data_IF_760367144988
#
_entry.id   IF_760367144988
#
_cell.length_a   1.000
_cell.length_b   1.000
_cell.length_c   1.000
_cell.angle_alpha   90.00
_cell.angle_beta   90.00
_cell.angle_gamma   90.00
#
_symmetry.space_group_name_H-M   'P 1'
#
loop_
_entity.id
_entity.type
_entity.pdbx_description
1 polymer ?
#
# COMPACT_ATOMS: atom_id res chain seq x y z
N UNK A 1 -3.24 10.67 39.24
CA UNK A 1 -2.15 9.48 38.91
C UNK A 1 -1.24 9.89 38.20
N UNK A 2 0.10 9.38 38.41
CA UNK A 2 1.66 10.03 37.94
C UNK A 2 1.33 9.02 36.77
N UNK A 3 1.79 9.92 35.70
CA UNK A 3 2.13 9.80 34.44
C UNK A 3 2.94 8.62 34.39
N UNK A 4 3.96 8.53 35.16
CA UNK A 4 5.30 7.34 35.36
C UNK A 4 3.86 6.07 35.27
N UNK A 5 3.63 6.16 36.06
CA UNK A 5 2.47 5.00 36.37
C UNK A 5 1.65 4.44 35.25
N UNK A 6 0.89 5.48 34.78
CA UNK A 6 0.31 5.28 33.07
C UNK A 6 1.35 4.74 32.02
N UNK A 7 2.55 5.48 31.91
CA UNK A 7 3.47 5.27 31.08
C UNK A 7 4.34 3.33 31.40
N UNK A 8 4.41 2.95 32.61
CA UNK A 8 4.83 2.01 32.92
C UNK A 8 4.00 1.50 32.35
N UNK A 9 2.18 0.75 32.98
CA UNK A 9 1.43 -0.10 33.28
C UNK A 9 0.96 -0.19 31.06
N UNK A 10 1.47 1.24 30.63
CA UNK A 10 1.42 0.97 29.21
C UNK A 10 2.43 0.22 28.67
N UNK A 11 3.76 0.52 28.88
CA UNK A 11 4.75 -0.36 28.77
C UNK A 11 4.67 -1.79 29.04
N UNK A 12 4.21 -2.07 30.07
CA UNK A 12 4.20 -3.42 30.23
C UNK A 12 2.97 -4.21 29.60
N UNK A 13 2.08 -3.58 28.93
CA UNK A 13 0.98 -3.99 28.16
C UNK A 13 1.21 -4.10 27.06
N UNK A 14 1.89 -3.59 26.31
CA UNK A 14 2.87 -3.22 24.58
C UNK A 14 3.85 -4.17 24.87
N UNK A 15 4.90 -4.47 25.89
CA UNK A 15 5.59 -5.22 26.14
C UNK A 15 5.11 -7.11 26.00
N UNK A 16 3.79 -6.69 27.34
CA UNK A 16 2.77 -8.39 26.64
C UNK A 16 2.65 -8.68 25.43
N UNK A 17 2.09 -7.89 24.68
CA UNK A 17 1.78 -8.14 23.61
C UNK A 17 3.05 -8.13 22.10
N UNK A 18 3.64 -7.31 22.54
CA UNK A 18 4.82 -7.93 21.70
C UNK A 18 5.94 -8.99 21.66
N UNK A 19 5.47 -9.57 23.08
CA UNK A 19 6.22 -10.73 23.61
C UNK A 19 5.39 -12.50 22.92
N UNK A 20 4.01 -11.91 23.20
CA UNK A 20 2.67 -12.58 22.38
C UNK A 20 2.89 -13.12 20.99
N UNK A 21 3.36 -11.61 20.55
CA UNK A 21 3.34 -11.38 18.84
C UNK A 21 4.33 -12.27 18.18
N UNK A 22 5.74 -12.05 19.39
CA UNK A 22 6.78 -13.17 18.59
C UNK A 22 6.89 -14.73 19.11
N UNK A 23 6.16 -14.96 20.22
CA UNK A 23 5.77 -16.29 20.44
C UNK A 23 5.01 -17.09 19.34
N UNK A 24 4.05 -16.22 19.01
CA UNK A 24 3.07 -16.80 17.62
C UNK A 24 3.91 -16.67 16.92
N UNK A 25 4.70 -15.92 16.64
CA UNK A 25 6.07 -16.08 15.28
C UNK A 25 6.75 -17.02 15.55
N UNK A 26 7.12 -17.49 16.91
CA UNK A 26 8.00 -18.84 17.11
C UNK A 26 7.17 -20.16 17.07
N UNK A 27 6.16 -19.78 16.86
CA UNK A 27 5.31 -21.18 17.19
C UNK A 27 5.06 -21.33 15.76
N UNK A 28 4.69 -20.13 15.03
CA UNK A 28 4.59 -20.54 13.24
C UNK A 28 5.33 -21.18 12.15
N UNK A 29 7.36 -20.79 12.96
CA UNK A 29 8.11 -21.39 12.14
C UNK A 29 8.47 -22.89 12.98
N UNK A 30 8.07 -23.16 14.04
CA UNK A 30 8.27 -24.29 14.68
C UNK A 30 7.70 -25.62 14.38
N UNK A 31 6.04 -25.08 13.63
CA UNK A 31 4.89 -25.38 13.08
C UNK A 31 5.72 -25.93 11.89
N UNK A 32 5.90 -24.77 11.03
CA UNK A 32 6.14 -24.92 9.56
C UNK A 32 7.86 -26.19 9.29
N UNK A 33 8.03 -26.34 10.38
CA UNK A 33 9.59 -27.08 10.57
C UNK A 33 9.08 -28.40 10.69
N UNK A 34 7.92 -28.33 11.17
CA UNK A 34 8.03 -29.68 11.76
C UNK A 34 6.81 -30.99 10.94
N UNK A 35 5.55 -29.73 9.76
CA UNK A 35 5.13 -29.96 8.28
C UNK A 35 6.66 -30.07 7.44
N UNK A 36 7.42 -29.26 7.19
CA UNK A 36 8.47 -29.85 6.37
C UNK A 36 9.13 -31.15 6.59
N UNK A 37 9.30 -31.34 7.64
CA UNK A 37 10.33 -32.59 8.44
C UNK A 37 8.97 -33.46 8.45
N UNK A 38 7.55 -33.45 8.19
CA UNK A 38 6.37 -34.84 7.97
C UNK A 38 6.28 -34.65 6.37
N UNK A 39 6.49 -33.78 5.76
CA UNK A 39 6.33 -34.38 4.11
C UNK A 39 7.60 -34.47 3.78
N UNK A 40 8.93 -34.08 4.17
CA UNK A 40 9.97 -35.16 4.11
C UNK A 40 10.58 -36.59 4.10
N UNK A 41 9.51 -36.73 5.30
CA UNK A 41 9.71 -38.09 5.40
C UNK A 41 8.80 -39.13 5.07
N UNK A 42 7.23 -38.63 4.62
CA UNK A 42 6.40 -39.21 4.35
C UNK A 42 6.40 -38.94 2.42
N UNK A 43 6.95 -38.65 1.92
CA UNK A 43 7.23 -38.81 0.60
C UNK A 43 8.50 -38.58 -0.12
N UNK A 44 9.58 -37.90 0.55
CA UNK A 44 11.15 -38.03 -0.03
C UNK A 44 11.99 -39.33 0.79
N UNK A 45 10.99 -40.43 1.19
CA UNK A 45 11.53 -41.64 2.18
C UNK A 45 12.53 -41.18 3.22
N UNK A 46 12.90 -40.32 2.91
CA UNK A 46 14.44 -39.27 3.74
C UNK A 46 14.33 -40.44 5.03
N UNK A 47 15.16 -40.82 5.64
CA UNK A 47 15.82 -41.92 6.81
C UNK A 47 15.68 -40.98 8.09
N UNK A 48 15.22 -39.98 8.35
CA UNK A 48 14.60 -38.79 9.28
C UNK A 48 14.02 -39.84 10.27
N UNK A 49 15.20 -40.16 11.44
CA UNK A 49 14.50 -40.88 12.28
C UNK A 49 13.49 -39.68 13.56
N UNK A 50 12.65 -39.93 13.86
CA UNK A 50 11.66 -39.13 14.92
C UNK A 50 12.51 -38.35 15.97
N UNK A 51 13.78 -38.74 16.81
CA UNK A 51 14.18 -38.05 17.69
C UNK A 51 14.98 -37.20 17.21
N UNK A 52 15.41 -37.07 16.20
CA UNK A 52 16.44 -36.04 15.46
C UNK A 52 15.40 -34.90 14.74
N UNK A 53 13.82 -35.28 14.19
CA UNK A 53 13.04 -34.36 13.69
C UNK A 53 12.89 -33.64 15.45
N UNK A 54 12.67 -34.16 16.10
CA UNK A 54 11.48 -33.80 17.74
C UNK A 54 13.18 -33.01 18.13
N UNK A 55 14.09 -33.09 18.18
CA UNK A 55 15.72 -32.70 18.40
C UNK A 55 15.12 -30.74 17.65
N UNK A 56 15.27 -31.01 16.38
CA UNK A 56 15.40 -29.65 15.13
C UNK A 56 14.37 -29.24 15.78
N UNK A 57 12.24 -29.60 16.12
CA UNK A 57 11.72 -28.47 16.52
C UNK A 57 11.76 -27.71 17.86
N UNK A 58 12.48 -28.80 18.84
CA UNK A 58 12.41 -28.33 20.08
C UNK A 58 13.74 -27.25 20.10
N UNK A 59 14.99 -27.40 19.11
CA UNK A 59 15.79 -26.20 19.28
C UNK A 59 15.22 -24.91 18.37
N UNK A 60 14.71 -24.81 17.21
CA UNK A 60 13.66 -23.99 17.06
C UNK A 60 13.38 -23.09 17.63
N UNK A 61 12.51 -23.83 18.85
CA UNK A 61 11.20 -23.45 19.40
C UNK A 61 12.10 -23.12 20.46
N UNK A 62 13.06 -22.79 21.09
CA UNK A 62 14.13 -22.84 22.02
C UNK A 62 14.56 -21.43 21.86
N UNK A 63 14.81 -21.68 20.09
CA UNK A 63 15.78 -20.00 19.61
C UNK A 63 14.41 -19.26 19.35
N UNK A 64 13.42 -19.30 19.38
CA UNK A 64 12.56 -18.72 19.02
C UNK A 64 11.96 -17.80 20.52
N UNK A 65 11.75 -18.68 21.63
CA UNK A 65 11.55 -18.32 22.60
C UNK A 65 12.52 -17.66 23.27
N UNK A 66 14.02 -17.41 23.01
CA UNK A 66 15.15 -16.94 23.70
C UNK A 66 15.01 -15.55 22.75
N UNK A 67 14.65 -15.53 21.21
CA UNK A 67 14.96 -14.23 20.63
C UNK A 67 13.85 -13.35 20.90
N UNK A 68 12.50 -13.80 21.72
CA UNK A 68 11.47 -13.70 21.85
C UNK A 68 11.57 -12.70 22.98
N UNK A 69 12.45 -12.98 24.33
CA UNK A 69 12.95 -12.85 25.09
C UNK A 69 13.82 -11.70 25.25
N UNK A 70 14.83 -11.20 24.12
CA UNK A 70 16.06 -10.33 24.01
C UNK A 70 15.52 -9.55 23.32
N UNK A 71 14.10 -9.61 22.70
CA UNK A 71 13.40 -8.36 21.95
C UNK A 71 13.21 -7.06 22.63
N UNK A 72 13.79 -7.09 23.99
CA UNK A 72 12.98 -5.78 25.27
C UNK A 72 13.32 -4.88 24.56
N UNK A 73 12.75 -4.07 23.74
CA UNK A 73 13.01 -2.55 23.28
C UNK A 73 12.73 -1.63 24.56
N UNK A 74 13.92 -0.93 24.43
CA UNK A 74 14.54 0.17 25.07
C UNK A 74 13.45 1.15 24.98
N UNK A 75 12.27 1.65 26.75
CA UNK A 75 11.29 2.77 26.36
C UNK A 75 11.39 4.11 25.64
N UNK A 76 12.71 4.35 25.67
CA UNK A 76 13.32 5.51 24.76
C UNK A 76 12.96 5.03 23.43
N UNK A 77 12.89 4.11 22.95
CA UNK A 77 13.19 3.77 21.50
C UNK A 77 11.87 3.83 20.84
N UNK A 78 10.83 3.12 22.09
CA UNK A 78 9.65 3.59 22.23
C UNK A 78 8.91 4.54 21.85
N UNK A 79 9.33 5.64 22.24
CA UNK A 79 9.11 7.21 22.69
C UNK A 79 9.40 7.50 21.45
N UNK A 80 10.31 7.62 20.66
CA UNK A 80 10.81 7.99 19.17
C UNK A 80 10.00 7.54 18.48
N UNK A 81 9.75 6.11 18.12
CA UNK A 81 8.85 5.12 17.19
C UNK A 81 7.38 5.81 17.21
N UNK A 82 6.74 6.44 18.45
CA UNK A 82 5.44 6.82 18.54
C UNK A 82 5.47 8.41 18.21
N UNK A 83 6.93 8.80 18.52
CA UNK A 83 6.72 10.30 18.20
C UNK A 83 6.90 10.41 16.62
N UNK A 84 7.60 9.85 16.16
CA UNK A 84 7.40 9.58 14.19
C UNK A 84 6.25 8.99 13.84
N UNK A 85 5.49 7.89 14.53
CA UNK A 85 4.34 7.75 13.98
C UNK A 85 3.29 7.80 13.58
N UNK A 86 3.53 9.15 15.01
CA UNK A 86 1.76 10.65 15.07
C UNK A 86 2.12 11.55 15.22
N UNK A 87 3.44 12.20 14.20
CA UNK A 87 3.75 13.47 14.17
C UNK A 87 3.49 13.96 15.09
N UNK A 88 3.95 13.51 16.68
CA UNK A 88 4.15 14.49 18.00
C UNK A 88 5.21 15.34 18.30
N UNK A 89 6.29 15.42 17.10
CA UNK A 89 7.20 16.41 17.20
C UNK A 89 8.15 16.37 18.22
N UNK A 90 8.99 15.10 18.45
CA UNK A 90 9.53 15.25 19.73
C UNK A 90 8.75 15.29 21.32
N UNK A 91 7.32 15.70 21.26
CA UNK A 91 6.74 16.16 22.15
C UNK A 91 6.95 14.57 23.49
N UNK A 92 7.05 13.66 22.89
CA UNK A 92 7.23 11.94 23.94
C UNK A 92 8.54 12.48 24.20
N UNK A 93 9.64 11.94 23.42
CA UNK A 93 10.97 11.91 23.41
C UNK A 93 11.25 12.94 24.83
N UNK A 94 10.81 13.75 24.66
CA UNK A 94 11.60 15.39 25.63
C UNK A 94 10.50 15.21 27.07
N UNK A 95 9.32 14.65 26.66
CA UNK A 95 8.63 14.45 27.94
C UNK A 95 9.47 12.85 28.78
N UNK A 96 9.78 12.08 27.96
CA UNK A 96 10.55 10.87 28.84
C UNK A 96 12.08 11.20 29.12
N UNK A 97 12.77 12.76 28.51
CA UNK A 97 13.93 12.81 29.02
C UNK A 97 14.24 13.91 30.00
N UNK A 98 13.16 14.86 30.15
CA UNK A 98 12.75 16.28 30.88
C UNK A 98 11.87 15.41 32.66
N UNK A 99 11.50 14.11 32.43
CA UNK A 99 11.10 13.76 33.77
C UNK A 99 11.04 13.88 34.98
N UNK A 100 12.51 14.11 34.93
CA UNK A 100 13.34 14.37 36.55
C UNK A 100 13.46 16.08 36.88
N UNK A 101 13.21 16.98 35.56
CA UNK A 101 12.67 18.36 36.17
C UNK A 101 11.24 19.10 35.62
N UNK A 102 10.81 19.41 36.75
CA UNK A 102 9.81 19.33 37.44
C UNK A 102 9.31 21.22 36.68
N UNK A 103 10.58 22.15 36.42
CA UNK A 103 10.35 23.51 36.48
C UNK A 103 9.43 23.72 35.24
N UNK A 104 8.66 25.01 35.42
CA UNK A 104 7.84 25.90 34.64
C UNK A 104 7.36 25.68 33.49
N UNK A 105 8.15 25.48 32.09
CA UNK A 105 7.38 24.95 30.81
C UNK A 105 6.87 24.34 30.57
N UNK A 106 8.20 22.94 31.39
CA UNK A 106 7.56 21.47 31.07
C UNK A 106 6.86 21.13 32.23
N UNK A 107 6.03 21.57 32.36
CA UNK A 107 4.70 21.43 33.21
C UNK A 107 3.34 21.56 32.39
N UNK A 108 3.44 22.41 31.28
CA UNK A 108 2.65 22.57 30.03
C UNK A 108 2.45 21.39 29.53
N UNK A 109 3.52 21.42 28.41
CA UNK A 109 4.14 20.11 27.35
C UNK A 109 3.32 18.51 28.50
N UNK A 110 3.53 18.85 29.65
CA UNK A 110 3.28 17.28 29.93
C UNK A 110 1.84 17.34 30.43
N UNK A 111 0.99 18.48 30.38
CA UNK A 111 -0.51 18.16 30.33
C UNK A 111 -0.40 18.12 28.93
N UNK A 112 -0.40 18.53 27.75
CA UNK A 112 -0.83 18.54 26.28
C UNK A 112 -0.33 16.91 26.29
N UNK A 113 0.39 16.34 26.91
CA UNK A 113 0.94 15.18 26.08
C UNK A 113 -0.39 13.73 27.08
N UNK A 114 -0.54 14.57 27.85
CA UNK A 114 -1.59 13.20 28.75
C UNK A 114 -2.81 13.43 28.32
N UNK A 115 -3.17 14.58 27.62
CA UNK A 115 -4.75 14.66 27.24
C UNK A 115 -4.79 13.98 25.23
N UNK A 116 -3.37 14.21 25.12
CA UNK A 116 -3.51 13.05 24.02
C UNK A 116 -3.18 11.70 24.05
N UNK A 117 -2.05 11.16 25.06
CA UNK A 117 -1.99 10.29 25.09
C UNK A 117 -3.49 8.96 25.11
N UNK A 118 -4.57 9.62 25.32
CA UNK A 118 -5.50 7.94 25.69
C UNK A 118 -5.68 7.71 24.17
N UNK A 119 -6.19 8.75 23.25
CA UNK A 119 -6.28 8.73 22.11
C UNK A 119 -5.69 7.63 21.29
N UNK A 120 -4.27 8.28 21.28
CA UNK A 120 -2.77 7.20 20.89
C UNK A 120 -3.10 6.15 21.23
N UNK A 121 -2.82 5.78 22.98
CA UNK A 121 -2.94 4.01 22.98
C UNK A 121 -3.96 3.76 22.55
N UNK A 122 -5.39 4.34 22.24
CA UNK A 122 -6.66 3.61 21.69
C UNK A 122 -6.12 3.35 20.55
N UNK A 123 -5.94 3.83 19.38
CA UNK A 123 -5.50 3.90 18.09
C UNK A 123 -4.09 2.76 17.73
N UNK A 124 -3.16 3.01 18.83
CA UNK A 124 -2.49 2.00 18.87
C UNK A 124 -2.54 0.72 19.28
N UNK A 125 -3.31 0.31 19.89
CA UNK A 125 -4.43 -0.94 20.60
C UNK A 125 -4.71 -1.26 19.17
N UNK A 126 -5.71 -1.00 18.65
CA UNK A 126 -6.90 -1.21 17.79
C UNK A 126 -6.38 -1.60 17.15
N UNK A 127 -4.78 -0.74 15.91
CA UNK A 127 -3.83 -1.05 15.25
C UNK A 127 -2.88 -2.25 15.17
N UNK A 128 -2.75 -2.51 16.41
CA UNK A 128 -1.61 -3.71 16.76
C UNK A 128 -2.76 -4.92 16.87
N UNK A 129 -3.94 -5.15 17.61
CA UNK A 129 -4.79 -6.09 18.37
C UNK A 129 -5.64 -6.79 16.62
N UNK A 130 -5.43 -6.07 15.72
CA UNK A 130 -6.44 -6.23 14.48
C UNK A 130 -5.76 -7.12 14.13
N UNK A 131 -4.40 -7.87 14.10
CA UNK A 131 -3.83 -8.23 13.29
C UNK A 131 -3.81 -9.84 13.99
N UNK A 132 -3.91 -9.95 15.63
CA UNK A 132 -3.83 -10.99 15.79
C UNK A 132 -4.46 -11.96 16.03
N UNK A 133 -5.74 -12.26 15.48
CA UNK A 133 -7.03 -12.35 15.64
C UNK A 133 -6.97 -13.21 14.40
N UNK A 134 -6.54 -12.83 13.43
CA UNK A 134 -5.99 -13.42 12.06
C UNK A 134 -4.76 -14.62 12.29
N UNK A 135 -3.78 -14.11 12.87
CA UNK A 135 -2.41 -14.77 13.56
C UNK A 135 -2.98 -15.91 14.16
N UNK A 136 -4.00 -16.08 14.85
CA UNK A 136 -4.44 -17.33 15.72
C UNK A 136 -5.17 -18.28 15.11
N UNK A 137 -5.67 -17.74 14.06
CA UNK A 137 -6.76 -18.40 12.88
C UNK A 137 -6.04 -18.90 12.51
N UNK A 138 -4.72 -18.48 11.60
CA UNK A 138 -3.95 -19.24 10.70
C UNK A 138 -3.31 -20.22 11.52
N UNK A 139 -2.65 -19.78 12.86
CA UNK A 139 -2.25 -20.88 13.77
C UNK A 139 -2.81 -22.10 14.19
N UNK A 140 -4.34 -22.12 14.65
CA UNK A 140 -4.99 -22.94 14.03
C UNK A 140 -4.96 -24.14 12.93
N UNK A 141 -5.16 -23.33 11.92
CA UNK A 141 -5.20 -24.23 10.82
C UNK A 141 -3.78 -25.03 10.25
N UNK A 142 -3.01 -24.23 10.68
CA UNK A 142 -1.77 -24.79 10.55
C UNK A 142 -1.68 -26.46 11.44
N UNK A 143 -1.95 -26.31 12.68
CA UNK A 143 -1.98 -26.92 13.51
C UNK A 143 -2.93 -28.44 13.34
N UNK A 144 -4.34 -28.00 12.84
CA UNK A 144 -4.85 -29.04 12.13
C UNK A 144 -3.86 -29.87 10.87
N UNK A 145 -3.69 -28.88 9.95
CA UNK A 145 -3.29 -29.49 9.00
C UNK A 145 -1.91 -30.41 9.59
N UNK A 146 -0.90 -30.25 10.19
CA UNK A 146 0.12 -30.91 11.18
C UNK A 146 -0.70 -32.43 11.36
N UNK A 147 -1.93 -31.97 12.41
CA UNK A 147 -2.23 -33.12 13.28
C UNK A 147 -2.64 -34.08 11.67
N UNK A 148 -2.98 -33.50 10.78
CA UNK A 148 -3.66 -34.33 9.16
C UNK A 148 -3.07 -35.52 9.11
N UNK A 149 -1.43 -34.54 8.91
CA UNK A 149 -0.42 -35.03 8.30
C UNK A 149 0.39 -35.91 8.70
N UNK A 150 0.42 -35.74 10.65
CA UNK A 150 0.57 -37.17 11.12
C UNK A 150 -0.16 -38.16 11.37
N UNK A 151 -1.68 -38.06 11.38
CA UNK A 151 -2.87 -39.27 10.83
C UNK A 151 -2.48 -40.10 10.14
N UNK A 152 -2.26 -39.23 8.94
CA UNK A 152 -2.15 -39.84 7.46
C UNK A 152 -0.66 -40.71 7.87
N UNK A 153 0.33 -40.48 8.04
CA UNK A 153 2.04 -40.67 8.33
C UNK A 153 1.83 -42.32 9.18
N UNK A 154 0.99 -42.64 10.11
CA UNK A 154 0.59 -43.45 11.17
C UNK A 154 -0.26 -44.48 10.24
N UNK A 155 -0.92 -44.08 9.34
CA UNK A 155 -1.95 -44.70 8.43
C UNK A 155 -0.74 -45.48 7.56
N UNK A 156 -0.09 -44.72 7.02
CA UNK A 156 0.50 -45.55 6.02
C UNK A 156 1.59 -46.37 6.41
N UNK A 157 2.16 -46.14 7.33
CA UNK A 157 2.78 -46.98 8.35
C UNK A 157 2.30 -48.48 8.32
N UNK A 158 1.01 -48.75 8.63
CA UNK A 158 0.59 -49.66 9.02
C UNK A 158 0.28 -50.69 8.12
N UNK A 159 0.23 -50.40 6.64
CA UNK A 159 -0.25 -51.06 5.80
C UNK A 159 0.77 -51.83 5.46
N UNK A 160 0.60 -53.32 5.55
CA UNK A 160 1.10 -54.41 4.88
C UNK A 160 2.18 -54.03 3.79
N UNK A 161 3.52 -53.81 4.10
CA UNK A 161 4.81 -53.77 3.07
C UNK A 161 4.15 -54.67 1.97
N UNK A 162 3.84 -54.03 0.44
CA UNK A 162 3.70 -55.16 -0.46
C UNK A 162 4.69 -55.93 -0.56
N UNK A 163 4.62 -57.09 -0.01
CA UNK A 163 5.35 -58.32 -0.15
C UNK A 163 5.70 -58.49 -1.63
N UNK A 164 6.57 -57.59 -2.10
CA UNK A 164 6.92 -57.81 -3.06
C UNK A 164 7.80 -59.46 -3.24
N UNK A 165 6.85 -60.33 -3.05
CA UNK A 165 7.07 -62.04 -3.87
C UNK A 165 8.05 -61.75 -5.01
N UNK A 166 9.30 -61.91 -5.27
CA UNK A 166 9.91 -61.85 -6.53
C UNK A 166 9.23 -62.62 -7.71
N UNK A 167 8.48 -62.42 -8.17
CA UNK A 167 8.23 -63.02 -8.97
C UNK A 167 9.25 -63.58 -10.54
N UNK A 168 9.81 -64.08 -9.71
CA UNK A 168 11.46 -64.84 -10.77
C UNK A 168 10.71 -66.14 -11.40
N UNK A 169 9.51 -66.40 -11.18
CA UNK A 169 8.88 -67.29 -12.12
C UNK A 169 8.29 -67.17 -13.58
N UNK A 170 8.47 -66.06 -14.20
CA UNK A 170 8.48 -65.66 -15.00
C UNK A 170 9.17 -65.10 -16.16
N UNK A 171 10.37 -65.37 -15.81
CA UNK A 171 11.46 -64.88 -16.80
C UNK A 171 12.18 -66.06 -17.50
N UNK A 172 11.17 -67.25 -17.47
CA UNK A 172 11.38 -68.91 -18.33
C UNK A 172 10.71 -69.05 -19.48
N UNK A 173 9.62 -67.96 -19.23
CA UNK A 173 8.49 -68.43 -20.63
C UNK A 173 8.30 -67.08 -22.17
N UNK A 174 9.44 -66.21 -21.97
CA UNK A 174 10.22 -65.39 -23.00
C UNK A 174 10.93 -65.62 -23.34
N UNK A 175 11.17 -67.02 -24.18
CA UNK A 175 11.64 -66.87 -25.69
C UNK A 175 10.93 -66.64 -26.79
N UNK A 176 10.31 -65.40 -27.47
CA UNK A 176 9.88 -65.41 -27.95
C UNK A 176 9.85 -64.16 -29.19
N UNK A 177 10.81 -64.05 -29.89
CA UNK A 177 10.40 -63.03 -31.34
C UNK A 177 9.56 -61.70 -30.77
N UNK A 178 10.51 -60.89 -31.24
CA UNK A 178 9.50 -59.62 -31.14
C UNK A 178 9.07 -59.20 -33.21
N UNK A 179 7.67 -59.46 -33.24
CA UNK A 179 7.12 -58.61 -34.34
C UNK A 179 7.68 -57.08 -33.92
N UNK A 180 8.11 -56.55 -35.44
CA UNK A 180 7.97 -54.94 -35.69
C UNK A 180 6.65 -54.52 -35.35
N UNK A 181 6.62 -54.04 -34.15
CA UNK A 181 5.62 -52.78 -34.34
C UNK A 181 5.82 -51.22 -35.03
N UNK A 182 4.83 -50.86 -36.26
CA UNK A 182 5.59 -49.57 -36.75
C UNK A 182 5.22 -48.79 -35.95
N UNK A 183 6.50 -47.69 -36.14
CA UNK A 183 6.32 -46.30 -35.28
C UNK A 183 5.37 -45.48 -35.32
N UNK A 184 4.60 -45.41 -34.32
CA UNK A 184 3.19 -44.79 -33.75
C UNK A 184 4.16 -43.09 -33.32
N UNK A 185 4.50 -42.87 -34.52
CA UNK A 185 4.76 -40.90 -35.02
C UNK A 185 2.99 -40.81 -34.16
N UNK A 186 2.89 -39.75 -33.31
CA UNK A 186 1.89 -38.64 -33.45
C UNK A 186 1.72 -38.03 -31.87
N UNK A 187 2.61 -37.23 -31.29
CA UNK A 187 1.97 -36.08 -30.72
C UNK A 187 0.66 -35.89 -31.53
N UNK A 188 -0.28 -35.00 -30.18
CA UNK A 188 -1.76 -34.52 -30.41
C UNK A 188 -1.35 -33.35 -31.62
N UNK A 189 -1.01 -33.19 -32.58
CA UNK A 189 -1.11 -32.24 -33.99
C UNK A 189 -2.04 -30.98 -32.99
N UNK A 190 -1.66 -29.45 -32.73
CA UNK A 190 -1.98 -28.71 -32.85
C UNK A 190 -3.43 -28.78 -34.42
N UNK A 191 -4.26 -29.14 -33.69
CA UNK A 191 -5.54 -28.23 -35.33
C UNK A 191 -4.60 -27.50 -36.11
N UNK A 192 -4.09 -27.65 -37.18
CA UNK A 192 -4.00 -27.06 -38.35
C UNK A 192 -5.15 -25.76 -38.42
N UNK A 193 -6.45 -26.22 -37.88
CA UNK A 193 -7.85 -25.56 -38.63
C UNK A 193 -8.70 -24.31 -37.55
N UNK A 194 -7.74 -24.40 -36.65
CA UNK A 194 -7.78 -23.08 -35.66
C UNK A 194 -7.71 -22.16 -36.91
N UNK A 195 -8.55 -20.97 -37.36
CA UNK A 195 -7.92 -20.17 -37.84
C UNK A 195 -6.54 -19.64 -37.14
N UNK A 196 -5.32 -19.92 -37.48
CA UNK A 196 -4.51 -18.41 -37.55
C UNK A 196 -4.67 -17.26 -37.54
N UNK A 197 -5.48 -16.57 -36.36
CA UNK A 197 -6.51 -15.63 -35.85
C UNK A 197 -4.79 -14.67 -36.59
N UNK A 198 -5.40 -13.61 -38.13
CA UNK A 198 -4.81 -12.85 -38.43
C UNK A 198 -3.08 -12.45 -38.30
N UNK A 199 -2.59 -12.50 -38.94
CA UNK A 199 -1.44 -11.59 -39.06
C UNK A 199 -1.94 -10.04 -38.00
N UNK A 200 -0.92 -9.59 -36.79
CA UNK A 200 -0.57 -8.22 -36.70
C UNK A 200 -0.71 -7.50 -37.40
N UNK A 201 -2.48 -7.23 -38.21
CA UNK A 201 -3.11 -5.57 -38.72
C UNK A 201 -2.76 -4.99 -38.07
N UNK A 202 -1.89 -4.06 -38.16
CA UNK A 202 -0.89 -2.70 -37.85
C UNK A 202 -2.17 -2.20 -36.27
N UNK A 203 -1.96 -2.79 -35.16
CA UNK A 203 -2.87 -2.19 -34.16
C UNK A 203 -2.13 -0.26 -34.28
N UNK A 204 -2.60 -0.03 -34.42
CA UNK A 204 -2.32 1.35 -34.31
C UNK A 204 -1.85 1.69 -33.10
N UNK A 205 -1.09 2.01 -33.41
CA UNK A 205 0.41 2.45 -32.34
C UNK A 205 -0.04 3.45 -31.19
N UNK A 206 -0.36 3.70 -30.15
CA UNK A 206 -1.01 4.07 -28.86
C UNK A 206 -0.43 5.72 -29.45
N UNK A 207 -0.90 6.80 -29.47
CA UNK A 207 -0.30 7.74 -29.04
C UNK A 207 0.20 8.02 -27.65
N UNK A 208 1.75 9.36 -27.60
CA UNK A 208 2.44 9.18 -26.50
C UNK A 208 1.84 9.72 -25.64
N UNK A 209 0.65 9.98 -25.25
CA UNK A 209 -0.01 10.87 -23.97
C UNK A 209 -0.88 9.18 -23.28
N UNK A 210 -1.76 8.68 -24.93
CA UNK A 210 -2.40 7.44 -24.60
C UNK A 210 -1.50 5.81 -23.81
N UNK A 211 -0.20 5.73 -24.43
CA UNK A 211 0.84 5.00 -23.74
C UNK A 211 1.49 5.11 -22.69
N UNK A 212 1.39 6.77 -22.12
CA UNK A 212 2.06 7.04 -20.79
C UNK A 212 0.10 6.51 -19.88
N UNK A 213 -0.65 7.02 -20.31
CA UNK A 213 -1.82 6.20 -19.50
C UNK A 213 -2.03 4.58 -19.01
N UNK A 214 -1.96 3.99 -20.01
CA UNK A 214 -2.15 2.69 -20.11
C UNK A 214 -0.75 2.17 -19.61
N UNK A 215 0.10 2.56 -19.98
CA UNK A 215 1.29 2.16 -18.93
C UNK A 215 1.02 2.22 -17.08
N UNK A 216 0.90 3.24 -16.55
CA UNK A 216 0.20 4.19 -15.55
C UNK A 216 -0.73 2.84 -14.82
N UNK A 217 -1.69 2.64 -15.72
CA UNK A 217 -3.09 1.70 -15.52
C UNK A 217 -2.67 0.26 -15.15
N UNK A 218 -1.83 -0.06 -16.36
CA UNK A 218 -1.10 -1.56 -16.41
C UNK A 218 -0.33 -1.62 -15.19
N UNK A 219 0.82 -0.72 -14.65
CA UNK A 219 1.24 -1.08 -13.09
C UNK A 219 0.66 -1.35 -11.91
N UNK A 220 -0.37 -0.39 -11.96
CA UNK A 220 -1.29 -0.73 -10.72
C UNK A 220 -2.10 -1.52 -11.19
N UNK A 221 -2.54 -1.89 -12.00
CA UNK A 221 -3.50 -2.95 -11.97
C UNK A 221 -2.38 -4.60 -11.83
N UNK A 222 -1.17 -4.48 -11.96
CA UNK A 222 -0.35 -5.81 -12.32
C UNK A 222 0.02 -6.46 -11.13
N UNK A 223 -0.35 -5.82 -10.01
CA UNK A 223 0.02 -6.32 -8.68
C UNK A 223 -0.89 -6.92 -7.65
N UNK A 224 -2.42 -7.14 -8.48
CA UNK A 224 -3.67 -8.10 -8.48
C UNK A 224 -3.75 -8.99 -9.27
N UNK A 225 -3.52 -10.50 -8.70
CA UNK A 225 -4.02 -11.41 -9.64
C UNK A 225 -4.85 -11.37 -10.48
N UNK A 226 -6.07 -10.78 -9.93
CA UNK A 226 -7.10 -11.04 -10.82
C UNK A 226 -7.27 -9.72 -12.24
N UNK A 227 -6.64 -9.15 -11.82
CA UNK A 227 -7.01 -8.11 -13.14
C UNK A 227 -5.03 -8.27 -13.58
N UNK A 228 -4.73 -8.77 -13.93
CA UNK A 228 -3.45 -9.39 -14.27
C UNK A 228 -3.42 -9.43 -16.14
N UNK A 229 -4.57 -10.02 -16.11
CA UNK A 229 -4.68 -10.04 -17.86
C UNK A 229 -5.29 -8.68 -18.69
N UNK A 230 -6.05 -7.81 -17.71
CA UNK A 230 -5.92 -6.88 -18.16
C UNK A 230 -4.55 -5.54 -18.19
N UNK A 231 -3.88 -5.91 -17.09
CA UNK A 231 -2.35 -5.48 -16.73
C UNK A 231 -2.13 -5.87 -18.37
N UNK A 232 -1.91 -7.22 -18.62
CA UNK A 232 -0.71 -7.36 -19.53
C UNK A 232 -1.33 -7.16 -21.29
N UNK A 233 -2.42 -6.83 -21.31
CA UNK A 233 -3.46 -6.58 -22.59
C UNK A 233 -2.82 -4.76 -22.56
N UNK A 234 -3.16 -4.40 -21.50
CA UNK A 234 -2.67 -2.51 -21.77
C UNK A 234 -0.93 -2.44 -21.80
N UNK A 235 -0.37 -3.19 -21.50
CA UNK A 235 0.81 -3.06 -21.88
C UNK A 235 1.61 -3.45 -23.35
N UNK A 236 0.57 -4.41 -23.66
CA UNK A 236 0.57 -5.06 -24.79
C UNK A 236 -0.14 -3.76 -26.11
N UNK A 237 -0.79 -2.67 -25.56
CA UNK A 237 -1.07 -1.47 -26.39
C UNK A 237 -2.78 -2.45 -26.85
N UNK A 238 -3.21 -3.38 -26.13
CA UNK A 238 -4.49 -4.64 -26.39
C UNK A 238 -5.19 -3.63 -25.67
N UNK A 239 -6.25 -2.48 -25.96
CA UNK A 239 -6.94 -1.38 -25.25
C UNK A 239 -7.98 -2.22 -25.21
N UNK A 240 -9.08 -2.73 -26.36
CA UNK A 240 -10.03 -3.33 -26.30
C UNK A 240 -9.94 -4.43 -25.57
N UNK A 241 -8.70 -5.58 -25.43
CA UNK A 241 -8.68 -6.48 -25.33
C UNK A 241 -8.92 -6.59 -23.66
N UNK A 242 -8.08 -5.61 -22.49
CA UNK A 242 -8.41 -4.76 -21.32
C UNK A 242 -9.61 -4.26 -21.26
N UNK A 243 -10.42 -3.28 -21.83
CA UNK A 243 -11.56 -2.83 -21.11
C UNK A 243 -12.66 -4.46 -21.23
N UNK A 244 -12.43 -5.72 -22.32
CA UNK A 244 -13.23 -6.91 -21.84
C UNK A 244 -12.70 -7.44 -20.97
N UNK A 245 -11.90 -7.38 -20.71
CA UNK A 245 -11.39 -8.12 -19.02
C UNK A 245 -11.79 -7.28 -18.30
N UNK A 246 -11.85 -6.18 -18.43
CA UNK A 246 -12.13 -5.06 -17.33
C UNK A 246 -13.78 -5.47 -17.12
N UNK A 247 -14.40 -5.50 -17.77
CA UNK A 247 -15.70 -5.58 -17.55
C UNK A 247 -16.31 -7.13 -17.39
N UNK A 248 -15.29 -7.91 -17.67
CA UNK A 248 -15.68 -9.54 -17.23
C UNK A 248 -15.19 -9.31 -15.70
N UNK A 249 -14.27 -8.72 -15.08
CA UNK A 249 -14.11 -8.29 -13.89
C UNK A 249 -15.16 -7.24 -13.19
N UNK A 250 -15.81 -6.60 -13.72
CA UNK A 250 -16.89 -5.96 -13.14
C UNK A 250 -18.08 -6.64 -12.92
N UNK A 251 -18.54 -7.46 -13.63
CA UNK A 251 -19.04 -8.80 -13.59
C UNK A 251 -19.20 -9.66 -12.54
N UNK A 252 -17.94 -9.75 -12.08
CA UNK A 252 -17.31 -10.70 -10.88
C UNK A 252 -17.28 -9.47 -9.59
N UNK A 253 -17.86 -8.28 -9.71
CA UNK A 253 -17.00 -7.39 -8.29
C UNK A 253 -17.92 -7.86 -7.15
N UNK A 254 -19.32 -8.79 -7.37
CA UNK A 254 -19.59 -9.18 -6.05
C UNK A 254 -19.17 -10.78 -5.20
N UNK A 255 -18.48 -11.50 -6.09
CA UNK A 255 -17.44 -12.17 -5.94
C UNK A 255 -16.20 -11.85 -5.41
N UNK A 256 -16.07 -10.52 -5.51
CA UNK A 256 -14.16 -10.33 -5.10
C UNK A 256 -14.67 -9.97 -3.78
N UNK A 257 -13.30 -10.44 -2.80
CA UNK A 257 -13.19 -9.76 -1.30
C UNK A 257 -12.90 -8.85 -1.23
N UNK A 258 -13.82 -8.37 0.16
CA UNK A 258 -13.28 -6.82 0.52
C UNK A 258 -11.38 -6.32 0.35
N UNK A 259 -10.52 -7.29 0.29
CA UNK A 259 -9.49 -7.26 0.31
C UNK A 259 -9.04 -6.88 -0.93
N UNK A 260 -9.27 -7.54 -1.60
CA UNK A 260 -8.65 -7.71 -3.30
C UNK A 260 -8.99 -6.40 -3.92
N UNK A 261 -10.62 -5.86 -3.45
CA UNK A 261 -11.09 -4.58 -3.72
C UNK A 261 -10.30 -3.44 -3.46
N UNK A 262 -9.69 -3.41 -2.03
CA UNK A 262 -8.94 -2.48 -1.50
C UNK A 262 -7.79 -2.60 -2.15
N UNK A 263 -7.10 -3.71 -2.23
CA UNK A 263 -5.61 -4.01 -3.21
C UNK A 263 -5.97 -3.01 -4.70
N UNK A 264 -6.81 -3.46 -5.36
CA UNK A 264 -7.50 -2.63 -6.65
C UNK A 264 -7.18 -1.13 -6.40
N UNK A 265 -7.93 -0.71 -5.79
CA UNK A 265 -8.10 0.71 -5.30
C UNK A 265 -7.18 1.24 -5.03
N UNK A 266 -5.80 0.71 -4.26
CA UNK A 266 -4.53 1.23 -3.79
C UNK A 266 -3.77 1.28 -5.26
N UNK A 267 -3.85 0.49 -5.81
CA UNK A 267 -3.38 0.24 -7.22
C UNK A 267 -3.87 1.56 -8.33
N UNK A 268 -5.07 2.08 -8.48
CA UNK A 268 -5.38 2.95 -9.09
C UNK A 268 -5.18 4.05 -8.45
N UNK A 269 -4.93 4.40 -7.25
CA UNK A 269 -4.52 5.72 -6.72
C UNK A 269 -2.98 5.43 -6.86
N UNK A 270 -2.45 4.79 -7.25
CA UNK A 270 -0.94 4.86 -7.24
C UNK A 270 -0.39 5.29 -8.71
N UNK A 271 -1.70 4.48 -9.43
CA UNK A 271 -1.88 4.98 -10.78
C UNK A 271 -2.12 6.60 -11.55
N UNK A 272 -3.31 7.02 -10.55
CA UNK A 272 -3.63 8.49 -10.27
C UNK A 272 -2.30 9.33 -9.91
N UNK A 273 -1.38 8.90 -9.22
CA UNK A 273 -0.56 9.59 -8.67
C UNK A 273 0.66 9.80 -9.79
N UNK A 274 0.64 9.00 -10.67
CA UNK A 274 1.76 9.09 -11.56
C UNK A 274 1.52 9.61 -12.83
N UNK A 275 0.04 9.80 -12.97
CA UNK A 275 -0.50 10.79 -14.17
C UNK A 275 -0.97 12.26 -13.45
N UNK A 276 0.17 12.90 -12.50
CA UNK A 276 -0.10 14.19 -12.15
C UNK A 276 -0.05 15.36 -13.48
N UNK A 277 0.22 15.06 -14.42
CA UNK A 277 0.33 15.94 -15.33
C UNK A 277 -1.57 15.76 -16.28
N UNK A 278 -2.10 14.89 -16.29
CA UNK A 278 -3.04 14.74 -16.43
C UNK A 278 -4.14 14.78 -15.25
N UNK A 279 -4.23 15.91 -14.82
CA UNK A 279 -5.47 16.07 -14.09
C UNK A 279 -6.58 15.56 -13.59
N UNK A 280 -7.48 15.45 -14.94
CA UNK A 280 -8.80 14.99 -14.92
C UNK A 280 -9.02 13.20 -15.15
N UNK A 281 -8.11 12.99 -15.84
CA UNK A 281 -7.67 10.70 -15.29
C UNK A 281 -7.37 10.92 -14.35
N UNK A 282 -6.21 11.47 -13.60
CA UNK A 282 -6.01 11.40 -12.37
C UNK A 282 -7.37 11.19 -11.27
N UNK A 283 -7.99 12.57 -11.20
CA UNK A 283 -9.25 12.34 -10.33
C UNK A 283 -10.02 11.55 -10.90
N UNK A 284 -10.72 11.21 -11.90
CA UNK A 284 -11.30 10.01 -12.57
C UNK A 284 -10.65 8.50 -11.47
N UNK A 285 -9.33 8.13 -11.66
CA UNK A 285 -8.56 6.98 -11.00
C UNK A 285 -9.10 7.36 -9.61
N UNK A 286 -8.72 8.35 -8.83
CA UNK A 286 -8.94 8.44 -7.61
C UNK A 286 -10.45 8.34 -6.98
N UNK A 287 -11.84 8.51 -7.77
CA UNK A 287 -13.13 8.02 -7.64
C UNK A 287 -13.14 6.69 -8.02
N UNK A 288 -12.96 6.11 -8.61
CA UNK A 288 -13.19 5.07 -9.02
C UNK A 288 -12.23 3.96 -7.56
N UNK A 289 -11.14 4.13 -7.70
CA UNK A 289 -10.59 3.80 -6.48
C UNK A 289 -11.75 3.90 -4.80
N UNK A 290 -12.20 5.25 -4.84
CA UNK A 290 -12.88 5.44 -3.22
C UNK A 290 -14.62 4.06 -3.80
N UNK A 291 -14.85 3.98 -4.34
CA UNK A 291 -16.07 3.68 -5.19
C UNK A 291 -15.69 2.30 -4.78
N UNK A 292 -14.82 1.99 -5.27
CA UNK A 292 -14.47 0.50 -5.27
C UNK A 292 -13.81 -0.33 -3.95
N UNK A 293 -12.96 0.80 -2.63
CA UNK A 293 -13.41 0.44 -1.28
C UNK A 293 -14.94 0.72 -0.88
N UNK A 294 -15.68 0.89 -1.31
CA UNK A 294 -16.73 1.52 -0.67
C UNK A 294 -17.78 0.06 -0.52
N UNK A 295 -19.24 0.09 -1.18
CA UNK A 295 -20.54 -1.00 -1.38
C UNK A 295 -19.60 -1.68 -2.37
N UNK A 296 -20.04 -3.26 -2.56
CA UNK A 296 -19.81 -4.14 -3.86
C UNK A 296 -20.60 -3.45 -5.46
N UNK A 297 -21.60 -3.14 -4.92
CA UNK A 297 -22.48 -2.11 -5.98
C UNK A 297 -21.77 -1.17 -6.50
N UNK A 298 -21.45 -0.52 -5.79
CA UNK A 298 -20.48 0.62 -6.24
C UNK A 298 -19.29 0.25 -6.96
N UNK A 299 -18.75 -1.08 -6.72
CA UNK A 299 -17.50 -1.84 -7.07
C UNK A 299 -17.34 -2.33 -8.37
N UNK A 300 -18.63 -2.70 -9.02
CA UNK A 300 -19.21 -2.98 -10.25
C UNK A 300 -19.04 -1.98 -10.89
N UNK A 301 -19.80 -0.47 -10.44
CA UNK A 301 -19.75 0.75 -11.52
C UNK A 301 -18.22 0.99 -11.30
N UNK A 302 -17.76 1.41 -10.64
CA UNK A 302 -16.20 1.62 -10.60
C UNK A 302 -15.23 0.72 -11.82
N UNK A 303 -15.31 -0.27 -11.90
CA UNK A 303 -14.73 -1.33 -12.77
C UNK A 303 -15.48 -0.86 -14.22
N UNK A 304 -16.82 -0.80 -14.27
CA UNK A 304 -17.33 -0.83 -15.68
C UNK A 304 -16.71 0.97 -15.76
N UNK A 305 -16.93 1.55 -15.28
CA UNK A 305 -16.29 3.17 -15.55
C UNK A 305 -14.61 3.01 -15.98
N UNK A 306 -14.06 2.36 -15.17
CA UNK A 306 -12.86 1.64 -15.48
C UNK A 306 -12.61 1.24 -17.25
N UNK A 307 -13.65 0.67 -17.73
CA UNK A 307 -13.64 -0.09 -18.43
C UNK A 307 -13.89 0.43 -19.55
N UNK A 308 -14.77 1.81 -19.54
CA UNK A 308 -15.02 2.83 -20.39
C UNK A 308 -13.83 3.76 -20.84
N UNK A 309 -13.22 4.03 -19.58
CA UNK A 309 -12.19 5.14 -19.38
C UNK A 309 -11.26 4.52 -20.73
N UNK A 310 -10.99 2.84 -20.52
CA UNK A 310 -10.09 1.75 -21.41
C UNK A 310 -10.51 2.86 -23.27
N UNK A 311 -11.92 1.98 -22.78
CA UNK A 311 -12.75 2.32 -24.45
C UNK A 311 -12.60 3.76 -24.93
N UNK A 312 -12.36 4.58 -24.35
CA UNK A 312 -12.30 6.14 -25.02
C UNK A 312 -10.71 6.46 -24.62
N UNK A 313 -9.74 5.35 -24.30
CA UNK A 313 -7.88 5.57 -25.20
C UNK A 313 -8.43 5.76 -26.45
N UNK A 314 -8.94 4.16 -26.60
CA UNK A 314 -9.05 3.61 -28.55
C UNK A 314 -9.38 4.78 -28.83
N UNK A 315 -10.45 5.38 -28.91
CA UNK A 315 -11.31 6.34 -29.57
C UNK A 315 -10.64 7.92 -29.71
N UNK A 316 -10.14 7.97 -28.81
CA UNK A 316 -9.10 9.22 -28.67
C UNK A 316 -7.90 8.92 -29.95
N UNK A 317 -7.45 7.50 -30.05
CA UNK A 317 -6.84 7.44 -31.15
C UNK A 317 -6.97 7.71 -32.60
N UNK A 318 -8.24 6.97 -32.90
CA UNK A 318 -8.89 7.37 -33.73
C UNK A 318 -8.98 8.21 -34.74
N UNK A 319 -8.84 9.36 -33.86
CA UNK A 319 -9.64 10.80 -34.14
C UNK A 319 -7.94 11.32 -34.47
N UNK A 320 -7.17 11.39 -33.98
CA UNK A 320 -5.53 11.97 -34.40
C UNK A 320 -5.20 11.28 -35.77
N UNK A 321 -5.48 9.98 -35.85
CA UNK A 321 -5.14 8.74 -37.11
C UNK A 321 -5.81 9.99 -38.55
N UNK A 322 -6.70 10.24 -38.55
CA UNK A 322 -8.03 10.78 -39.49
C UNK A 322 -7.45 12.12 -39.62
N UNK A 323 -7.17 13.30 -38.76
CA UNK A 323 -6.90 14.71 -38.75
C UNK A 323 -6.20 15.36 -39.80
N UNK A 324 -5.12 14.29 -39.65
CA UNK A 324 -3.92 15.05 -41.29
C UNK A 324 -4.24 14.86 -42.49
N UNK A 325 -5.29 13.92 -43.33
CA UNK A 325 -5.52 14.27 -44.24
C UNK A 325 -6.11 14.71 -45.20
N UNK A 326 -7.42 16.12 -44.08
CA UNK A 326 -8.34 16.76 -44.84
C UNK A 326 -7.68 18.29 -44.34
N UNK A 327 -6.74 18.52 -44.31
CA UNK A 327 -6.14 20.25 -44.68
C UNK A 327 -5.65 20.68 -45.92
N UNK A 328 -6.57 19.85 -46.83
CA UNK A 328 -6.16 20.20 -48.14
C UNK A 328 -7.34 20.27 -49.18
N UNK A 329 -8.67 21.12 -49.39
CA UNK A 329 -9.33 21.21 -49.83
C UNK A 329 -10.40 22.24 -49.02
N UNK A 330 -9.70 23.68 -48.90
CA UNK A 330 -10.49 25.15 -48.78
C UNK A 330 -10.12 25.96 -50.00
N UNK A 331 -11.09 26.10 -50.60
CA UNK A 331 -10.88 26.93 -51.75
C UNK A 331 -12.51 27.61 -51.92
N UNK A 332 -12.88 29.18 -51.08
CA UNK A 332 -13.43 30.10 -51.34
C UNK A 332 -14.89 29.64 -51.28
N UNK A 333 -15.52 30.27 -50.74
CA UNK A 333 -16.64 31.25 -51.01
C UNK A 333 -16.97 32.49 -49.44
N UNK A 334 -16.69 33.73 -49.22
CA UNK A 334 -17.82 34.24 -48.73
C UNK A 334 -19.03 34.58 -49.57
N UNK A 335 -20.24 35.03 -49.00
CA UNK A 335 -20.98 35.58 -49.52
C UNK A 335 -22.19 36.19 -48.16
N UNK A 336 -22.67 37.36 -47.98
CA UNK A 336 -22.97 37.73 -46.58
C UNK A 336 -24.78 37.61 -46.80
N UNK A 337 -25.19 37.56 -45.68
CA UNK A 337 -26.36 38.41 -45.08
C UNK A 337 -27.94 38.04 -46.07
N UNK A 338 -29.01 38.10 -45.22
CA UNK A 338 -29.58 38.72 -44.67
C UNK A 338 -31.05 38.24 -44.34
N UNK A 339 -31.63 39.07 -43.50
CA UNK A 339 -32.89 38.89 -42.30
C UNK A 339 -33.95 38.00 -43.45
N UNK A 340 -35.17 36.95 -42.90
CA UNK A 340 -36.66 37.03 -43.08
C UNK A 340 -37.74 35.92 -42.46
N UNK A 341 -37.68 36.62 -41.47
CA UNK A 341 -39.53 36.25 -41.31
C UNK A 341 -40.78 35.24 -41.50
N UNK A 342 -41.14 34.90 -40.94
CA UNK A 342 -42.66 34.38 -40.56
C UNK A 342 -43.10 33.29 -41.45
N UNK A 343 -43.79 32.33 -40.81
CA UNK A 343 -44.49 31.04 -41.64
C UNK A 343 -45.12 30.05 -40.93
N UNK A 344 -46.49 30.70 -40.04
CA UNK A 344 -47.38 29.41 -39.53
C UNK A 344 -47.83 27.96 -39.90
N UNK A 345 -48.29 27.56 -39.13
CA UNK A 345 -49.86 26.73 -39.36
C UNK A 345 -49.20 24.77 -39.74
N UNK A 346 -50.00 23.75 -38.67
CA UNK A 346 -50.31 22.54 -39.17
C UNK A 346 -50.40 21.75 -38.05
N UNK A 347 -51.37 21.36 -37.04
CA UNK A 347 -51.70 20.06 -36.46
C UNK A 347 -52.89 19.34 -37.60
N UNK A 348 -52.74 18.46 -36.79
CA UNK A 348 -53.20 17.57 -35.43
C UNK A 348 -52.47 16.05 -34.90
N UNK A 349 -52.56 15.89 -33.54
CA UNK A 349 -53.20 14.82 -32.84
C UNK A 349 -52.86 13.39 -33.32
N UNK A 350 -52.37 12.22 -32.28
CA UNK A 350 -53.50 11.56 -31.12
C UNK A 350 -52.51 10.94 -30.31
N UNK A 351 -52.40 10.63 -29.50
CA UNK A 351 -52.38 9.55 -28.33
C UNK A 351 -51.78 9.57 -27.14
N UNK A 352 -52.40 10.37 -26.05
CA UNK A 352 -51.93 9.69 -24.59
C UNK A 352 -52.90 8.58 -24.22
N UNK A 353 -52.50 7.80 -23.27
CA UNK A 353 -52.66 7.98 -21.81
C UNK A 353 -51.24 7.49 -20.89
N UNK A 354 -50.53 7.68 -20.23
CA UNK A 354 -51.03 7.96 -18.75
C UNK A 354 -50.19 7.37 -17.36
N UNK A 355 -49.56 7.81 -17.12
CA UNK A 355 -49.42 7.67 -15.23
C UNK A 355 -48.17 8.02 -14.64
N UNK A 356 -48.23 9.22 -13.73
CA UNK A 356 -47.49 9.36 -12.37
C UNK A 356 -45.86 9.07 -12.55
N UNK A 357 -45.27 10.24 -12.19
CA UNK A 357 -45.68 11.23 -10.86
C UNK A 357 -44.67 11.28 -9.83
N UNK A 358 -43.70 11.66 -9.54
CA UNK A 358 -42.99 12.53 -8.22
C UNK A 358 -42.11 12.94 -8.57
N UNK A 359 -42.14 14.37 -8.98
CA UNK A 359 -41.05 15.32 -8.82
C UNK A 359 -40.88 15.34 -7.31
N UNK A 360 -39.74 15.92 -6.73
CA UNK A 360 -39.87 17.47 -5.79
C UNK A 360 -38.41 18.13 -6.23
N UNK A 361 -38.88 19.19 -7.20
CA UNK A 361 -37.76 20.30 -7.28
C UNK A 361 -37.05 21.14 -6.46
N UNK A 362 -35.63 21.65 -7.02
CA UNK A 362 -35.53 22.74 -6.40
C UNK A 362 -34.31 23.01 -5.36
N UNK A 363 -33.15 23.43 -5.69
CA UNK A 363 -32.34 24.54 -5.38
C UNK A 363 -31.82 24.75 -4.13
N UNK A 364 -30.63 25.33 -4.25
CA UNK A 364 -29.70 26.37 -3.82
C UNK A 364 -29.04 26.27 -1.89
N UNK A 365 -28.34 25.90 -1.86
CA UNK A 365 -27.53 25.87 -0.48
C UNK A 365 -26.30 26.51 -0.77
N UNK A 366 -26.45 27.89 -0.77
CA UNK A 366 -25.41 28.42 -0.17
C UNK A 366 -24.74 27.96 0.70
N UNK A 367 -23.83 27.91 1.51
CA UNK A 367 -23.09 27.13 2.46
C UNK A 367 -22.07 28.66 3.39
N UNK A 368 -23.55 29.22 3.82
CA UNK A 368 -22.78 30.48 5.10
C UNK A 368 -21.76 29.54 5.75
N UNK A 369 -20.57 30.01 5.50
CA UNK A 369 -19.80 30.04 7.21
C UNK A 369 -19.99 29.98 8.13
N UNK A 370 -19.93 29.73 9.29
CA UNK A 370 -20.54 29.53 10.67
C UNK A 370 -19.50 30.75 11.17
N UNK A 371 -20.46 31.95 11.81
CA UNK A 371 -20.24 33.13 12.34
C UNK A 371 -18.93 32.76 13.89
N UNK A 372 -17.94 33.39 13.48
CA UNK A 372 -17.10 33.47 14.99
C UNK A 372 -17.62 34.52 15.76
N UNK A 373 -17.70 33.68 16.82
CA UNK A 373 -17.81 33.92 18.02
C UNK A 373 -16.79 35.22 18.71
N UNK A 374 -17.28 36.17 18.80
CA UNK A 374 -16.22 36.99 19.76
C UNK A 374 -16.55 37.50 21.06
N UNK A 375 -15.55 36.71 21.87
CA UNK A 375 -15.82 36.98 23.07
C UNK A 375 -14.49 35.71 23.90
N UNK A 376 -13.21 36.77 23.59
CA UNK A 376 -12.30 36.54 24.55
C UNK A 376 -12.47 37.72 25.23
N UNK A 377 -12.04 37.98 26.38
CA UNK A 377 -12.07 39.51 27.12
C UNK A 377 -10.45 39.88 26.72
N UNK A 378 -10.64 41.33 26.56
CA UNK A 378 -8.78 42.00 26.32
C UNK A 378 -8.52 41.53 27.33
N UNK A 379 -6.97 40.72 27.20
CA UNK A 379 -6.15 40.63 27.83
C UNK A 379 -4.84 41.57 27.99
N UNK A 380 -5.34 42.50 28.42
CA UNK A 380 -4.34 43.60 29.04
C UNK A 380 -3.12 43.80 29.08
N UNK A 381 -2.49 43.60 28.10
CA UNK A 381 -1.09 43.81 27.73
C UNK A 381 -0.43 44.55 28.53
N UNK A 382 0.87 44.24 29.73
CA UNK A 382 1.30 45.02 30.98
C UNK A 382 2.08 46.17 30.16
N UNK A 383 1.81 47.28 30.23
CA UNK A 383 2.30 48.44 29.24
C UNK A 383 3.70 48.00 29.26
N UNK A 384 4.75 48.66 28.21
CA UNK A 384 6.03 48.18 28.60
C UNK A 384 6.56 49.44 29.47
N UNK A 385 7.70 49.07 30.17
CA UNK A 385 8.06 50.64 30.90
C UNK A 385 8.57 51.54 30.40
N UNK A 386 8.88 52.75 30.38
CA UNK A 386 9.25 53.79 29.58
C UNK A 386 10.94 53.59 29.34
N UNK A 387 11.38 53.75 28.14
CA UNK A 387 12.43 53.75 27.66
C UNK A 387 13.61 54.61 28.62
N UNK A 388 13.97 53.89 29.55
CA UNK A 388 15.24 54.23 30.44
C UNK A 388 16.54 54.02 29.60
N UNK A 389 17.27 55.18 29.45
CA UNK A 389 18.65 55.46 29.34
C UNK A 389 19.35 54.01 29.55
N UNK A 390 20.01 53.27 27.84
CA UNK A 390 21.08 52.73 27.89
C UNK A 390 22.39 53.02 28.81
N UNK A 391 22.58 52.64 29.72
CA UNK A 391 24.03 53.30 29.95
C UNK A 391 24.70 51.68 29.58
N UNK A 392 26.00 52.47 28.87
CA UNK A 392 26.67 51.35 28.10
C UNK A 392 27.40 50.59 29.66
N UNK A 393 27.23 49.14 29.86
CA UNK A 393 27.69 48.51 30.09
C UNK A 393 29.24 47.60 29.84
N UNK A 394 30.07 47.61 30.21
CA UNK A 394 31.27 47.27 30.23
C UNK A 394 31.34 45.77 30.39
N UNK A 395 31.75 45.21 29.47
CA UNK A 395 32.09 43.81 29.38
C UNK A 395 32.74 42.92 29.54
N UNK A 396 31.90 42.26 30.48
CA UNK A 396 32.79 40.98 31.31
C UNK A 396 32.90 39.55 30.78
N UNK A 397 34.02 38.99 30.11
CA UNK A 397 34.48 38.08 29.69
C UNK A 397 33.92 36.77 30.35
N UNK A 398 33.05 36.23 29.66
CA UNK A 398 32.46 34.66 30.70
C UNK A 398 33.25 33.38 29.86
N UNK A 399 34.15 33.37 30.31
CA UNK A 399 34.71 32.09 29.06
C UNK A 399 34.07 30.98 30.03
N UNK A 400 33.46 30.37 29.19
CA UNK A 400 32.72 29.32 29.73
C UNK A 400 33.56 27.72 29.33
N UNK A 401 33.93 27.39 30.07
CA UNK A 401 34.54 25.61 29.98
C UNK A 401 33.38 24.78 30.28
N UNK A 402 33.96 23.75 28.95
CA UNK A 402 33.28 22.62 29.00
C UNK A 402 34.29 21.70 29.42
N UNK A 403 33.62 20.39 30.71
CA UNK A 403 33.95 19.90 30.86
C UNK A 403 34.96 18.59 29.96
N UNK A 404 35.80 18.58 29.48
CA UNK A 404 36.90 17.52 28.71
C UNK A 404 35.88 16.29 29.00
N UNK A 405 35.95 15.44 28.20
CA UNK A 405 35.44 13.83 28.21
C UNK A 405 37.02 12.96 27.48
N UNK A 406 37.56 12.01 28.72
CA UNK A 406 38.45 11.64 28.42
C UNK A 406 37.89 10.56 27.27
N UNK A 407 39.25 10.17 26.03
CA UNK A 407 39.21 9.78 25.14
C UNK A 407 39.62 7.93 25.55
N UNK A 408 39.09 7.18 24.60
CA UNK A 408 39.66 5.61 24.69
C UNK A 408 39.50 5.26 23.65
N UNK A 409 40.02 4.86 22.35
CA UNK A 409 40.87 4.79 21.69
C UNK A 409 40.59 3.81 20.25
N UNK A 410 41.80 4.68 19.34
CA UNK A 410 41.86 3.52 18.57
C UNK A 410 41.13 3.30 17.01
N UNK A 411 41.61 3.35 15.96
CA UNK A 411 41.26 3.12 14.13
C UNK A 411 41.32 4.28 13.29
N UNK A 412 42.28 3.62 12.74
CA UNK A 412 43.29 4.75 11.28
C UNK A 412 42.44 5.58 10.45
N UNK A 413 42.85 6.25 9.43
CA UNK A 413 42.20 7.33 8.73
C UNK A 413 42.02 6.47 6.89
N UNK A 414 40.74 6.96 6.61
CA UNK A 414 40.90 7.76 4.91
C UNK A 414 39.46 8.27 4.42
N UNK A 415 38.94 9.53 4.42
CA UNK A 415 37.81 9.83 3.94
C UNK A 415 37.68 11.33 4.01
N UNK A 416 37.79 12.22 3.15
CA UNK A 416 37.59 13.43 2.14
C UNK A 416 37.02 14.56 3.35
N UNK A 417 37.99 15.60 4.08
CA UNK A 417 37.77 16.58 4.57
C UNK A 417 36.93 17.42 3.82
N UNK A 418 35.57 17.95 4.80
CA UNK A 418 34.70 19.02 4.73
C UNK A 418 34.88 19.91 5.73
N UNK A 419 35.78 20.34 5.83
CA UNK A 419 36.04 21.35 7.32
C UNK A 419 34.86 22.13 7.28
N UNK A 420 34.13 22.18 7.96
CA UNK A 420 32.89 23.21 8.97
C UNK A 420 33.72 24.03 9.03
N UNK A 421 33.71 25.68 8.88
CA UNK A 421 34.36 26.80 9.63
C UNK A 421 33.24 27.24 10.89
N UNK A 422 34.46 26.87 11.96
CA UNK A 422 34.18 26.77 13.29
C UNK A 422 33.37 28.26 14.06
N UNK A 423 33.09 28.90 12.90
CA UNK A 423 32.51 30.62 12.86
C UNK A 423 31.07 30.74 12.57
N UNK A 424 30.24 30.39 13.44
CA UNK A 424 28.01 29.87 12.98
C UNK A 424 28.13 31.07 13.32
N UNK A 425 29.16 32.40 14.24
CA UNK A 425 28.08 33.55 15.01
C UNK A 425 28.41 35.06 13.95
N UNK A 426 29.31 34.57 12.57
CA UNK A 426 29.31 35.92 11.86
C UNK A 426 27.97 35.67 10.31
N UNK A 427 27.13 35.74 10.64
CA UNK A 427 25.96 36.35 9.92
C UNK A 427 26.46 36.61 8.20
N UNK A 428 27.68 37.14 7.88
CA UNK A 428 28.57 37.71 7.05
C UNK A 428 28.82 36.21 5.65
N UNK A 429 29.04 35.05 6.77
CA UNK A 429 29.97 34.05 6.21
C UNK A 429 28.34 32.66 5.90
N UNK A 430 27.44 33.23 5.97
CA UNK A 430 26.21 32.07 5.44
C UNK A 430 26.60 31.91 3.87
N UNK A 431 26.40 30.55 3.06
CA UNK A 431 26.24 30.39 1.60
C UNK A 431 25.26 30.98 1.30
N UNK A 432 25.56 31.31 -0.07
CA UNK A 432 24.48 31.68 -1.05
C UNK A 432 23.23 31.36 -1.18
N UNK A 433 23.59 29.93 -1.29
CA UNK A 433 22.20 28.84 -1.47
C UNK A 433 21.85 28.80 -0.24
N UNK A 434 21.98 28.93 1.48
CA UNK A 434 21.05 28.84 2.01
C UNK A 434 20.66 30.68 2.54
N UNK A 435 20.71 31.48 1.71
CA UNK A 435 20.71 32.91 1.57
C UNK A 435 19.08 32.95 0.89
N UNK A 436 19.02 32.16 -0.23
CA UNK A 436 17.82 32.17 -1.24
C UNK A 436 16.76 31.10 -0.62
N UNK A 437 17.46 29.78 0.18
CA UNK A 437 16.14 28.97 0.75
C UNK A 437 15.22 29.90 1.89
N UNK A 438 16.28 30.82 2.82
CA UNK A 438 15.74 31.67 4.04
C UNK A 438 14.61 32.87 3.10
N UNK A 439 15.05 33.20 2.19
CA UNK A 439 14.01 34.46 1.69
C UNK A 439 12.79 33.25 0.69
N UNK A 440 13.01 32.13 0.29
CA UNK A 440 11.55 31.53 -0.25
C UNK A 440 10.87 31.36 0.77
N UNK A 441 11.53 30.78 2.01
CA UNK A 441 10.69 30.04 3.42
C UNK A 441 9.85 31.49 3.76
N UNK A 442 10.40 32.83 4.13
CA UNK A 442 9.97 34.30 4.54
C UNK A 442 9.05 34.80 3.67
N UNK A 443 9.41 34.65 1.77
CA UNK A 443 8.61 35.46 1.51
C UNK A 443 7.28 34.43 0.76
N UNK A 444 6.54 33.61 1.14
CA UNK A 444 5.08 33.35 0.84
C UNK A 444 4.31 33.99 2.05
#
# INVERSE_FOLDING_TARGET
>A
MNINQQLTELHTELQRYHRQRLLIRAAWMTLGVLCLGLIGRNWLAWPLSWPILSLIVILVAALGVVYAWKSILSPAHLAQLLDQQYQLNAQLSTASEFQNQRDGFHAVNLERANRRLPSVARDATSRVLAPIALEWQSLGLAALLATGLFVLGQINAGLPAATTEPLSELASLATTEPPQQPAAEQDPAADPNQPVGSQPDQQPELGPEGQEIADALADGLSDNGATRAAADALRRGDVQQASEELAKLADQADQLSPQTRNEIADGLEQAAEQLQDQPEVAERLRNNADQLRGNPQNAADALEDLAQLTDQLDNAQADFGNGDQQQGQTSNDPQAGSDQQQGQTGQPETGQPNNNGAGNNSATGSRSSPPADPLGPDLDLPEAPPTGETTAGTGGDISITLPGGEGTGGGNPESSGGSVPDNINDPANIPAELRDAIQDYFGR
#
